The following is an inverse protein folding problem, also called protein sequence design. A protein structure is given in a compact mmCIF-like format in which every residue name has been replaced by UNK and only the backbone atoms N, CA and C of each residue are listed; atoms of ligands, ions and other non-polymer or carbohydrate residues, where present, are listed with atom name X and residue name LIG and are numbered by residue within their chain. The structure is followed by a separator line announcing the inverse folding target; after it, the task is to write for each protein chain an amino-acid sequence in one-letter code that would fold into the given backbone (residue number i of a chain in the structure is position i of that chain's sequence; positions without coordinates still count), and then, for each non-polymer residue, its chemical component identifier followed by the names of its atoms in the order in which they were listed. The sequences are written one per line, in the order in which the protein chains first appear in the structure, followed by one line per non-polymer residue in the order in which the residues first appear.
data_IF_257179417641
#
_entry.id   IF_257179417641
#
_cell.length_a   1.000
_cell.length_b   1.000
_cell.length_c   1.000
_cell.angle_alpha   90.00
_cell.angle_beta   90.00
_cell.angle_gamma   90.00
#
_symmetry.space_group_name_H-M   'P 1'
#
loop_
_entity.id
_entity.type
_entity.pdbx_description
1 polymer ?
#
# COMPACT_ATOMS: atom_id res chain seq x y z
N UNK A 1 13.65 -23.81 -6.01
CA UNK A 1 14.51 -22.27 -6.84
C UNK A 1 13.95 -21.22 -6.50
N UNK A 2 12.97 -21.53 -5.55
CA UNK A 2 11.89 -20.11 -4.98
C UNK A 2 12.52 -18.73 -5.30
N UNK A 3 13.77 -18.51 -4.89
CA UNK A 3 14.52 -17.15 -4.65
C UNK A 3 14.48 -16.49 -6.12
N UNK A 4 14.02 -17.35 -7.28
CA UNK A 4 14.40 -16.74 -8.91
C UNK A 4 13.32 -16.22 -9.26
N UNK A 5 12.54 -17.65 -8.75
CA UNK A 5 11.19 -17.62 -9.84
C UNK A 5 9.76 -17.73 -8.90
N UNK A 6 9.75 -17.17 -7.71
CA UNK A 6 8.60 -16.81 -6.68
C UNK A 6 8.43 -18.06 -6.52
N UNK A 7 6.89 -18.57 -5.64
CA UNK A 7 5.85 -19.64 -5.57
C UNK A 7 4.80 -19.79 -5.60
N UNK A 8 4.05 -20.01 -6.67
CA UNK A 8 2.85 -20.39 -6.39
C UNK A 8 2.18 -21.76 -5.27
N UNK A 9 2.51 -21.55 -3.89
CA UNK A 9 2.12 -22.92 -2.94
C UNK A 9 2.59 -21.86 -1.54
N UNK A 10 3.70 -21.24 -1.35
CA UNK A 10 4.47 -21.15 0.12
C UNK A 10 4.41 -19.21 -0.21
N UNK A 11 4.01 -18.55 0.51
CA UNK A 11 4.23 -16.73 0.38
C UNK A 11 5.78 -16.84 0.50
N UNK A 12 6.18 -16.62 0.06
CA UNK A 12 7.91 -15.69 -0.21
C UNK A 12 7.89 -14.16 -0.56
N UNK A 13 9.05 -13.67 -0.12
CA UNK A 13 9.43 -12.55 -0.33
C UNK A 13 9.60 -12.17 -1.84
N UNK A 14 9.42 -11.32 -2.62
CA UNK A 14 9.77 -11.30 -4.00
C UNK A 14 11.27 -10.10 -3.59
N UNK A 15 11.95 -10.38 -5.40
CA UNK A 15 12.92 -9.73 -5.23
C UNK A 15 13.28 -8.20 -4.81
N UNK A 16 12.68 -7.24 -4.31
CA UNK A 16 12.55 -6.11 -3.53
C UNK A 16 12.45 -6.30 -2.11
N UNK A 17 12.64 -7.62 -1.83
CA UNK A 17 12.09 -7.32 -0.58
C UNK A 17 13.57 -8.33 0.41
N UNK A 18 13.40 -9.41 -0.92
CA UNK A 18 14.58 -9.99 -0.13
C UNK A 18 15.78 -9.43 -0.92
N UNK A 19 15.64 -8.73 -1.84
CA UNK A 19 17.11 -8.13 -2.36
C UNK A 19 17.88 -6.82 -1.61
N UNK A 20 16.73 -6.12 -1.18
CA UNK A 20 17.15 -5.37 0.27
C UNK A 20 17.94 -5.70 1.34
N UNK A 21 17.51 -6.93 1.90
CA UNK A 21 17.61 -8.30 3.59
C UNK A 21 19.43 -8.26 2.67
N UNK A 22 19.28 -9.15 1.48
CA UNK A 22 20.82 -8.99 1.57
C UNK A 22 21.95 -8.04 1.15
N UNK A 23 20.93 -7.00 0.31
CA UNK A 23 21.79 -5.61 0.08
C UNK A 23 22.23 -4.97 1.46
N UNK A 24 21.49 -4.53 2.12
CA UNK A 24 21.58 -4.34 3.55
C UNK A 24 22.91 -5.48 4.61
N UNK A 25 22.51 -6.49 4.51
CA UNK A 25 23.86 -7.23 5.13
C UNK A 25 24.80 -7.03 4.89
N UNK A 26 25.28 -6.90 3.25
CA UNK A 26 26.28 -7.00 2.48
C UNK A 26 26.90 -6.16 3.03
N UNK A 27 26.44 -4.42 3.08
CA UNK A 27 26.82 -3.21 3.21
C UNK A 27 27.31 -3.74 5.14
N UNK A 28 26.38 -4.03 5.67
CA UNK A 28 26.70 -4.05 6.79
C UNK A 28 27.93 -5.20 7.70
N UNK A 29 27.90 -6.05 7.02
CA UNK A 29 29.29 -7.15 7.12
C UNK A 29 30.32 -7.18 6.45
N UNK A 30 30.44 -6.18 5.17
CA UNK A 30 31.56 -6.38 4.50
C UNK A 30 31.44 -4.63 3.85
N UNK A 31 31.17 -3.84 4.74
CA UNK A 31 31.23 -2.43 4.49
C UNK A 31 30.93 -1.80 3.00
N UNK A 32 31.13 -0.64 2.50
CA UNK A 32 30.47 0.69 1.94
C UNK A 32 30.82 0.22 0.50
N UNK A 33 32.29 -0.39 0.32
CA UNK A 33 32.91 -0.96 -0.51
C UNK A 33 32.37 -2.63 -1.60
N UNK A 34 31.46 -2.96 -0.31
CA UNK A 34 31.36 -4.62 -1.10
C UNK A 34 30.91 -4.56 -2.39
N UNK A 35 29.27 -3.78 -2.20
CA UNK A 35 28.31 -4.09 -3.54
C UNK A 35 29.48 -3.23 -5.05
N UNK A 36 29.44 -2.08 -4.89
CA UNK A 36 30.89 -1.68 -5.80
C UNK A 36 31.83 -2.82 -6.02
N UNK A 37 32.82 -3.39 -5.57
CA UNK A 37 33.15 -4.92 -5.83
C UNK A 37 32.58 -5.80 -6.52
N UNK A 38 31.30 -6.31 -5.88
CA UNK A 38 30.80 -7.15 -6.22
C UNK A 38 30.09 -6.67 -7.94
N UNK A 39 29.44 -6.08 -7.83
CA UNK A 39 28.84 -5.39 -9.51
C UNK A 39 29.65 -5.45 -10.46
N UNK A 40 30.76 -4.71 -10.01
CA UNK A 40 32.29 -4.62 -11.12
C UNK A 40 32.54 -6.12 -11.43
N UNK A 41 32.82 -6.41 -10.93
CA UNK A 41 32.83 -8.51 -10.75
C UNK A 41 31.96 -9.33 -11.57
N UNK A 42 30.54 -8.88 -11.52
CA UNK A 42 29.42 -9.11 -11.86
C UNK A 42 29.04 -8.93 -13.49
N UNK A 43 29.17 -8.07 -13.63
CA UNK A 43 28.96 -7.08 -15.02
C UNK A 43 30.25 -7.64 -15.93
N UNK A 44 31.24 -7.40 -15.97
CA UNK A 44 32.65 -7.72 -16.08
C UNK A 44 32.46 -9.40 -16.50
N UNK A 45 31.79 -10.05 -15.90
CA UNK A 45 31.55 -11.70 -15.99
C UNK A 45 32.52 -12.40 -15.53
N UNK A 46 33.89 -12.04 -14.68
CA UNK A 46 34.41 -12.45 -13.91
C UNK A 46 34.17 -14.00 -12.95
N UNK A 47 33.80 -14.96 -13.90
CA UNK A 47 33.82 -16.23 -13.54
C UNK A 47 32.82 -16.80 -13.91
N UNK A 48 32.74 -16.66 -15.76
CA UNK A 48 31.77 -16.74 -16.51
C UNK A 48 30.81 -18.09 -16.22
N UNK A 49 30.23 -18.81 -15.52
CA UNK A 49 29.26 -19.03 -14.96
C UNK A 49 29.47 -18.71 -13.37
N UNK A 50 27.57 -18.02 -13.40
CA UNK A 50 27.49 -17.40 -12.10
C UNK A 50 28.21 -16.23 -11.90
N UNK A 51 28.47 -15.50 -12.66
CA UNK A 51 29.52 -14.30 -11.71
C UNK A 51 29.19 -14.07 -11.38
N UNK A 52 28.06 -13.31 -10.54
CA UNK A 52 26.85 -12.22 -9.39
C UNK A 52 27.96 -13.54 -8.02
N UNK A 53 27.30 -14.79 -8.45
CA UNK A 53 27.46 -15.38 -6.76
C UNK A 53 29.08 -15.67 -6.90
N UNK A 54 30.38 -15.86 -7.95
CA UNK A 54 31.41 -15.57 -7.96
C UNK A 54 31.96 -14.42 -7.03
N UNK A 55 31.41 -13.45 -7.81
CA UNK A 55 31.66 -12.01 -6.70
C UNK A 55 31.75 -12.04 -5.57
N UNK A 56 30.19 -12.66 -5.55
CA UNK A 56 30.41 -12.64 -3.59
C UNK A 56 30.65 -13.35 -3.11
N UNK A 57 31.39 -14.39 -3.57
CA UNK A 57 32.40 -15.60 -2.91
C UNK A 57 33.89 -14.58 -3.11
N UNK A 58 33.93 -14.07 -3.79
CA UNK A 58 35.39 -13.53 -4.08
C UNK A 58 35.48 -12.26 -2.80
N UNK A 59 34.38 -11.71 -2.90
CA UNK A 59 34.31 -10.25 -2.21
C UNK A 59 33.90 -10.54 -0.63
N UNK A 60 33.59 -11.70 -0.10
CA UNK A 60 32.68 -11.74 0.94
C UNK A 60 33.56 -13.14 2.23
N UNK A 61 34.20 -13.94 1.18
CA UNK A 61 34.90 -15.16 1.47
C UNK A 61 33.85 -16.34 1.54
N UNK A 62 32.56 -16.44 1.36
CA UNK A 62 31.76 -17.77 1.59
C UNK A 62 31.11 -17.50 0.46
N UNK A 63 30.56 -18.60 0.21
CA UNK A 63 29.39 -19.00 -1.05
C UNK A 63 28.32 -17.95 -0.69
N UNK A 64 27.66 -17.91 -2.39
CA UNK A 64 26.40 -17.08 -2.06
C UNK A 64 25.27 -17.67 -0.94
N UNK A 65 25.29 -19.35 -1.31
CA UNK A 65 24.27 -20.20 -0.07
C UNK A 65 24.60 -19.69 0.95
N UNK A 66 26.04 -19.41 1.49
CA UNK A 66 26.25 -18.97 2.78
C UNK A 66 25.45 -17.78 3.43
N UNK A 67 26.44 -17.00 2.27
CA UNK A 67 26.07 -15.58 2.62
C UNK A 67 24.52 -14.82 2.38
N UNK A 68 23.42 -15.79 1.27
CA UNK A 68 22.23 -16.20 1.63
C UNK A 68 21.94 -16.41 3.50
N UNK A 69 22.53 -17.46 3.79
CA UNK A 69 21.01 -18.17 4.81
C UNK A 69 22.11 -17.49 6.27
N UNK A 70 23.37 -16.66 6.05
CA UNK A 70 23.62 -16.29 7.05
C UNK A 70 23.06 -14.70 7.01
N UNK A 71 22.79 -13.85 6.19
CA UNK A 71 21.60 -12.60 5.77
C UNK A 71 20.67 -12.77 6.42
N UNK A 72 19.93 -14.38 6.15
CA UNK A 72 18.86 -14.15 6.80
C UNK A 72 18.78 -14.83 8.33
N UNK A 73 19.78 -14.94 8.68
CA UNK A 73 20.02 -15.56 10.01
C UNK A 73 20.03 -14.43 10.84
N UNK A 74 20.86 -13.55 10.47
CA UNK A 74 21.12 -11.55 11.03
C UNK A 74 19.72 -11.26 11.12
N UNK A 75 18.82 -11.19 10.24
CA UNK A 75 17.37 -10.18 10.49
C UNK A 75 16.73 -11.43 11.33
N UNK A 76 16.66 -12.84 11.64
CA UNK A 76 16.45 -14.17 12.72
C UNK A 76 15.88 -13.28 14.10
N UNK A 77 16.95 -12.32 14.33
CA UNK A 77 17.10 -12.23 15.37
C UNK A 77 15.97 -11.24 16.13
N UNK A 78 15.16 -10.35 15.40
CA UNK A 78 14.22 -9.40 14.97
C UNK A 78 12.90 -10.06 14.88
N UNK A 79 13.15 -11.04 14.41
CA UNK A 79 11.95 -12.13 14.61
C UNK A 79 11.53 -12.29 15.82
N UNK A 80 10.43 -12.85 17.07
CA UNK A 80 10.59 -13.14 17.92
C UNK A 80 10.20 -14.78 18.20
N UNK A 81 11.16 -15.54 18.96
CA UNK A 81 11.55 -17.09 18.79
C UNK A 81 10.14 -17.91 19.05
N UNK A 82 8.83 -17.16 19.35
CA UNK A 82 7.49 -18.20 19.37
C UNK A 82 7.01 -18.85 18.27
N UNK A 83 7.58 -19.69 17.48
CA UNK A 83 7.14 -20.88 16.22
C UNK A 83 6.08 -22.14 17.41
N UNK A 84 5.14 -21.15 17.46
CA UNK A 84 4.14 -22.37 18.52
C UNK A 84 2.72 -22.02 17.35
N UNK A 85 2.83 -21.19 16.41
CA UNK A 85 1.47 -21.17 15.90
C UNK A 85 2.05 -22.62 14.61
N UNK A 86 0.92 -23.27 14.61
CA UNK A 86 0.84 -24.25 13.63
C UNK A 86 0.68 -23.82 12.44
N UNK A 87 2.12 -24.37 11.55
CA UNK A 87 1.49 -23.77 9.97
C UNK A 87 0.37 -24.62 9.60
N UNK A 88 -0.95 -24.23 9.51
CA UNK A 88 -1.31 -24.61 8.47
C UNK A 88 -1.46 -23.69 7.38
N UNK A 89 -0.70 -24.74 6.13
CA UNK A 89 -0.95 -24.50 4.99
C UNK A 89 -2.09 -24.13 3.74
N UNK A 90 -2.60 -23.17 4.18
CA UNK A 90 -3.80 -22.78 3.24
C UNK A 90 -2.91 -22.52 1.51
N UNK A 91 -4.01 -22.30 1.32
CA UNK A 91 -3.52 -21.64 -0.38
C UNK A 91 -3.61 -19.95 -0.42
N UNK A 92 -2.61 -19.34 -0.47
CA UNK A 92 -2.16 -17.62 -0.05
C UNK A 92 -3.24 -17.12 -0.78
N UNK A 93 -3.94 -16.39 0.32
CA UNK A 93 -5.39 -15.55 -0.27
C UNK A 93 -4.83 -14.46 0.32
N UNK A 94 -5.21 -13.17 0.00
CA UNK A 94 -4.57 -12.14 0.51
C UNK A 94 -6.04 -10.98 0.90
N UNK A 95 -6.48 -10.67 2.20
CA UNK A 95 -7.14 -9.42 2.39
C UNK A 95 -7.45 -8.04 2.23
N UNK A 96 -7.78 -7.06 1.13
CA UNK A 96 -7.12 -5.96 1.35
C UNK A 96 -8.37 -5.08 1.86
N UNK A 97 -8.09 -3.25 2.54
CA UNK A 97 -9.20 -3.12 2.73
C UNK A 97 -9.98 -3.43 2.80
N UNK A 98 -10.78 -4.08 4.52
CA UNK A 98 -11.34 -4.15 5.02
C UNK A 98 -12.01 -3.28 5.55
N UNK A 99 -13.64 -2.70 5.31
CA UNK A 99 -14.14 -1.80 5.48
C UNK A 99 -16.31 -2.05 5.68
N UNK A 100 -16.70 -1.25 6.74
CA UNK A 100 -17.33 -2.43 6.95
C UNK A 100 -18.56 -1.54 6.01
N UNK A 101 -20.04 -2.25 5.97
CA UNK A 101 -20.59 -2.48 4.97
C UNK A 101 -22.35 -2.16 5.53
N UNK A 102 -22.31 -2.00 6.85
CA UNK A 102 -23.23 -2.14 7.55
C UNK A 102 -22.98 -2.29 9.11
N UNK A 103 -24.12 -2.79 9.82
CA UNK A 103 -23.20 -3.65 11.19
C UNK A 103 -22.81 -4.70 10.74
N UNK A 104 -23.47 -5.68 10.18
CA UNK A 104 -23.60 -7.29 10.48
C UNK A 104 -22.08 -7.75 8.92
N UNK A 105 -21.97 -6.56 7.88
CA UNK A 105 -21.21 -6.80 7.11
C UNK A 105 -19.76 -6.13 6.98
N UNK A 106 -18.96 -6.59 6.02
CA UNK A 106 -17.60 -6.15 5.16
C UNK A 106 -17.61 -6.32 4.31
N UNK A 107 -16.81 -5.41 3.31
CA UNK A 107 -16.41 -5.31 1.98
C UNK A 107 -14.91 -5.05 1.62
N UNK A 108 -14.24 -6.28 1.19
CA UNK A 108 -12.88 -5.86 0.99
C UNK A 108 -12.38 -6.28 -0.86
N UNK A 109 -11.47 -6.12 -0.99
CA UNK A 109 -11.11 -6.70 -2.29
C UNK A 109 -10.48 -7.99 -1.91
N UNK A 110 -10.25 -9.19 -2.28
CA UNK A 110 -9.70 -10.41 -2.24
C UNK A 110 -9.15 -11.10 -3.34
N UNK A 111 -7.79 -11.65 -3.33
CA UNK A 111 -7.23 -12.16 -4.52
C UNK A 111 -6.08 -13.72 -3.58
N UNK A 112 -5.93 -14.77 -4.37
CA UNK A 112 -5.27 -15.69 -4.47
C UNK A 112 -4.70 -16.70 -5.37
N UNK A 113 -3.60 -17.48 -4.65
CA UNK A 113 -2.53 -17.95 -5.73
C UNK A 113 -3.71 -19.04 -6.70
N UNK A 114 -4.95 -18.90 -6.56
CA UNK A 114 -5.79 -19.71 -7.42
C UNK A 114 -7.14 -18.38 -8.44
N UNK A 115 -7.14 -17.27 -8.06
CA UNK A 115 -8.20 -16.37 -7.66
C UNK A 115 -7.45 -14.85 -8.22
N UNK A 116 -7.74 -14.41 -9.43
CA UNK A 116 -7.52 -12.84 -9.55
C UNK A 116 -8.35 -11.86 -8.55
N UNK A 117 -8.00 -10.90 -8.60
CA UNK A 117 -8.15 -10.00 -7.31
C UNK A 117 -10.10 -9.39 -7.94
N UNK A 118 -10.86 -10.02 -6.58
CA UNK A 118 -12.60 -9.44 -7.15
C UNK A 118 -13.17 -8.33 -5.42
N UNK A 119 -14.07 -8.11 -5.57
CA UNK A 119 -14.71 -7.61 -4.62
C UNK A 119 -15.74 -8.72 -4.44
N UNK A 120 -15.95 -8.43 -2.87
CA UNK A 120 -16.34 -9.57 -1.84
C UNK A 120 -17.12 -8.71 -0.94
N UNK A 121 -17.98 -9.38 -0.30
CA UNK A 121 -18.72 -8.95 0.54
C UNK A 121 -18.92 -9.73 1.87
N UNK A 122 -18.45 -9.90 2.99
CA UNK A 122 -18.69 -10.88 3.81
C UNK A 122 -19.85 -10.51 4.53
N UNK A 123 -20.98 -11.54 5.48
CA UNK A 123 -22.18 -11.60 5.98
C UNK A 123 -22.22 -12.65 6.84
N UNK A 124 -23.11 -12.24 7.69
CA UNK A 124 -23.67 -13.46 8.60
C UNK A 124 -23.77 -14.96 8.05
N UNK A 125 -24.14 -14.99 6.95
CA UNK A 125 -24.92 -15.65 5.92
C UNK A 125 -23.60 -16.44 5.00
N UNK A 126 -22.69 -15.36 5.37
CA UNK A 126 -21.25 -16.26 4.72
C UNK A 126 -20.82 -15.31 3.45
N UNK A 127 -19.67 -15.85 2.70
CA UNK A 127 -18.51 -14.76 1.62
C UNK A 127 -19.65 -14.82 0.66
N UNK A 128 -19.87 -13.62 -0.17
CA UNK A 128 -20.13 -13.23 -1.45
C UNK A 128 -19.45 -12.72 -2.45
N UNK A 129 -18.79 -13.16 -3.40
CA UNK A 129 -18.57 -12.58 -4.76
C UNK A 129 -19.48 -10.99 -5.18
N UNK A 130 -18.76 -9.81 -5.08
CA UNK A 130 -19.45 -8.78 -6.00
C UNK A 130 -18.97 -8.85 -7.53
N UNK A 131 -18.07 -8.26 -7.49
CA UNK A 131 -17.63 -8.50 -9.25
C UNK A 131 -16.05 -8.71 -9.18
N UNK A 132 -15.59 -9.12 -10.04
CA UNK A 132 -14.24 -9.49 -10.55
C UNK A 132 -13.58 -7.30 -10.38
N UNK A 133 -12.48 -7.19 -9.97
CA UNK A 133 -11.51 -5.97 -10.13
C UNK A 133 -11.19 -5.91 -11.23
N UNK A 134 -11.42 -4.81 -11.97
CA UNK A 134 -11.06 -4.39 -13.58
C UNK A 134 -9.09 -4.32 -12.94
N UNK A 135 -8.23 -5.31 -13.96
CA UNK A 135 -7.16 -4.55 -13.80
C UNK A 135 -6.41 -3.49 -13.27
N UNK A 136 -5.58 -3.27 -12.35
CA UNK A 136 -5.27 -1.38 -11.91
C UNK A 136 -3.34 -1.74 -11.01
N UNK A 137 -3.47 -0.54 -11.12
CA UNK A 137 -1.79 -0.67 -10.34
C UNK A 137 -1.59 -0.93 -8.90
N UNK A 138 -2.80 -0.81 -8.32
CA UNK A 138 -3.14 -0.83 -6.97
C UNK A 138 -4.52 -1.68 -6.22
N UNK A 139 -4.44 -2.24 -5.54
CA UNK A 139 -5.64 -2.74 -4.46
C UNK A 139 -6.30 -1.75 -3.58
N UNK A 140 -6.16 -0.89 -3.80
CA UNK A 140 -6.41 0.43 -3.07
C UNK A 140 -8.21 1.16 -3.34
N UNK A 141 -9.21 0.54 -2.06
CA UNK A 141 -10.86 1.25 -2.90
C UNK A 141 -11.12 1.82 -1.60
N UNK A 142 -11.94 3.13 -1.75
CA UNK A 142 -12.76 3.72 -0.54
C UNK A 142 -14.49 2.92 -0.93
N UNK A 143 -15.01 3.11 0.12
CA UNK A 143 -16.33 2.42 0.08
C UNK A 143 -17.34 3.40 0.93
N UNK A 144 -18.20 4.01 -0.03
CA UNK A 144 -19.56 4.76 1.19
C UNK A 144 -21.17 4.46 0.81
N UNK A 145 -21.47 4.04 1.78
CA UNK A 145 -23.16 3.68 1.61
C UNK A 145 -23.67 2.99 0.01
N UNK A 146 -23.05 1.51 0.00
CA UNK A 146 -23.17 1.03 -1.30
C UNK A 146 -21.84 1.38 -2.64
N UNK A 147 -21.50 2.08 -2.70
CA UNK A 147 -20.70 2.87 -3.79
C UNK A 147 -18.89 2.43 -3.30
N UNK A 148 -18.06 1.99 -4.06
CA UNK A 148 -17.06 1.44 -4.03
C UNK A 148 -16.76 2.42 -5.28
N UNK A 149 -15.38 3.19 -4.84
CA UNK A 149 -14.35 4.23 -5.49
C UNK A 149 -13.05 3.42 -5.64
N UNK A 150 -12.41 3.31 -6.97
CA UNK A 150 -10.99 2.03 -6.72
C UNK A 150 -10.59 2.68 -8.15
N UNK A 151 -9.24 2.74 -8.99
CA UNK A 151 -8.33 2.56 -9.91
C UNK A 151 -8.02 2.14 -10.74
N UNK A 152 -8.43 1.83 -12.54
CA UNK A 152 -8.34 0.94 -13.32
C UNK A 152 -7.22 0.96 -14.40
N UNK A 153 -6.54 0.56 -14.74
CA UNK A 153 -5.77 0.39 -16.38
C UNK A 153 -6.59 0.53 -17.43
N UNK A 154 -6.82 1.79 -17.80
CA UNK A 154 -7.26 2.18 -19.06
C UNK A 154 -6.04 2.27 -20.44
N UNK A 155 -6.69 1.96 -21.49
CA UNK A 155 -5.06 1.46 -22.94
C UNK A 155 -5.14 2.93 -23.63
N UNK A 156 -4.56 3.08 -24.33
CA UNK A 156 -4.78 4.12 -25.67
C UNK A 156 -4.99 2.96 -26.47
N UNK A 157 -6.06 3.34 -27.28
CA UNK A 157 -6.37 1.99 -28.67
C UNK A 157 -5.29 2.05 -29.88
N UNK A 158 -4.40 2.84 -29.93
CA UNK A 158 -2.68 2.70 -30.51
C UNK A 158 -2.29 2.88 -30.28
N UNK A 159 -1.76 3.30 -28.72
CA UNK A 159 -0.08 3.87 -28.45
C UNK A 159 -0.10 2.53 -26.86
N UNK A 160 0.45 1.34 -27.12
CA UNK A 160 0.53 0.48 -26.50
C UNK A 160 1.46 0.96 -25.44
N UNK A 161 2.18 2.15 -24.99
CA UNK A 161 3.12 2.44 -24.27
C UNK A 161 2.59 4.03 -23.30
N UNK A 162 0.99 3.95 -23.62
CA UNK A 162 0.41 4.71 -22.90
C UNK A 162 -0.41 4.29 -22.25
N UNK A 163 -0.51 3.77 -20.83
CA UNK A 163 -0.89 3.08 -19.77
C UNK A 163 -1.62 4.69 -18.83
N UNK A 164 -3.03 4.68 -18.88
CA UNK A 164 -3.41 5.07 -17.74
C UNK A 164 -4.37 4.59 -16.77
N UNK A 165 -4.49 5.12 -15.57
CA UNK A 165 -5.07 4.96 -14.28
C UNK A 165 -6.27 5.87 -14.20
N UNK A 166 -7.44 4.86 -14.49
CA UNK A 166 -8.81 5.91 -14.75
C UNK A 166 -9.23 5.56 -13.25
N UNK A 167 -10.57 6.49 -12.73
CA UNK A 167 -11.15 6.19 -11.55
C UNK A 167 -12.61 5.49 -12.21
N UNK A 168 -12.70 4.42 -11.54
CA UNK A 168 -13.68 3.64 -11.64
C UNK A 168 -14.60 3.02 -10.38
N UNK A 169 -15.75 3.71 -10.29
CA UNK A 169 -17.32 3.47 -9.80
C UNK A 169 -17.99 2.67 -9.85
N UNK A 170 -18.20 1.61 -8.55
CA UNK A 170 -19.03 0.24 -8.66
C UNK A 170 -19.60 0.55 -7.53
N UNK A 171 -21.12 0.09 -8.26
CA UNK A 171 -22.15 0.16 -7.19
C UNK A 171 -22.47 -1.50 -6.89
N UNK A 172 -22.39 -1.93 -5.27
CA UNK A 172 -22.10 -3.47 -4.58
C UNK A 172 -23.48 -4.12 -4.55
N UNK A 173 -24.70 -3.48 -5.12
CA UNK A 173 -26.27 -4.06 -5.07
C UNK A 173 -26.37 -4.48 -6.08
N UNK A 174 -25.95 -3.35 -7.48
CA UNK A 174 -26.41 -4.34 -9.11
C UNK A 174 -24.72 -5.04 -9.48
N UNK A 175 -23.88 -4.68 -8.96
CA UNK A 175 -22.36 -5.01 -9.38
C UNK A 175 -22.06 -4.34 -10.74
N UNK A 176 -22.53 -3.17 -10.68
CA UNK A 176 -22.33 -2.44 -12.16
C UNK A 176 -21.14 -1.32 -11.70
N UNK A 177 -20.23 -1.20 -13.11
CA UNK A 177 -19.28 -0.01 -12.94
C UNK A 177 -19.53 0.84 -14.10
N UNK A 178 -19.16 1.98 -13.16
CA UNK A 178 -19.25 3.19 -14.37
C UNK A 178 -17.88 3.80 -14.26
N UNK A 179 -16.94 3.83 -15.58
CA UNK A 179 -15.52 4.66 -15.60
C UNK A 179 -16.09 6.36 -15.30
N UNK A 180 -15.87 6.70 -14.52
CA UNK A 180 -16.01 7.81 -14.13
C UNK A 180 -14.90 8.82 -14.69
N UNK A 181 -13.61 8.78 -15.25
CA UNK A 181 -12.90 9.29 -16.02
C UNK A 181 -12.12 8.40 -17.11
N UNK A 182 -11.47 9.39 -17.87
CA UNK A 182 -10.91 8.66 -19.04
C UNK A 182 -9.72 9.23 -19.31
N UNK A 183 -8.51 8.83 -19.82
CA UNK A 183 -7.04 9.32 -19.85
C UNK A 183 -6.75 9.74 -18.87
N UNK A 184 -6.97 9.19 -17.28
CA UNK A 184 -6.52 9.76 -15.90
C UNK A 184 -5.22 8.87 -15.47
N UNK A 185 -4.59 9.85 -15.24
CA UNK A 185 -3.26 8.83 -13.94
C UNK A 185 -3.60 9.15 -12.59
N UNK A 186 -5.01 8.73 -12.12
CA UNK A 186 -5.64 8.68 -10.47
C UNK A 186 -4.65 7.87 -10.06
N UNK A 187 -5.01 7.98 -8.67
CA UNK A 187 -4.40 7.18 -7.57
C UNK A 187 -5.01 7.06 -6.35
N UNK A 188 -5.35 6.26 -5.35
CA UNK A 188 -6.20 6.45 -4.15
C UNK A 188 -7.04 7.13 -4.14
N UNK A 189 -8.47 7.05 -4.75
CA UNK A 189 -9.81 7.60 -4.54
C UNK A 189 -9.96 7.69 -3.42
N UNK A 190 -11.35 8.65 -2.96
CA UNK A 190 -12.02 8.59 -1.63
C UNK A 190 -13.35 9.39 -2.03
N UNK A 191 -14.70 9.04 -1.78
CA UNK A 191 -15.75 9.42 -1.84
C UNK A 191 -15.95 10.32 -0.97
N UNK A 192 -16.60 11.47 -1.27
CA UNK A 192 -17.47 12.58 -0.62
C UNK A 192 -18.40 11.71 0.50
N UNK A 193 -18.54 12.43 1.39
CA UNK A 193 -20.17 12.29 2.53
C UNK A 193 -21.66 12.45 1.91
N UNK A 194 -21.72 13.58 0.85
CA UNK A 194 -22.63 13.73 0.35
C UNK A 194 -23.06 12.89 -1.45
N UNK A 195 -21.36 11.91 -1.47
CA UNK A 195 -21.31 10.77 -3.00
C UNK A 195 -21.67 12.05 -3.98
N UNK A 196 -21.58 13.40 -4.16
CA UNK A 196 -21.46 14.08 -5.12
C UNK A 196 -19.86 14.24 -5.42
N UNK A 197 -18.88 14.25 -4.98
CA UNK A 197 -17.53 14.30 -5.13
C UNK A 197 -16.99 12.88 -5.28
N UNK A 198 -15.54 13.19 -5.83
CA UNK A 198 -14.04 12.11 -5.51
C UNK A 198 -13.38 12.95 -5.48
N UNK A 199 -12.24 12.49 -4.30
CA UNK A 199 -10.80 12.83 -4.36
C UNK A 199 -10.11 11.77 -4.46
N UNK A 200 -9.03 12.19 -5.39
CA UNK A 200 -8.15 11.34 -5.44
C UNK A 200 -6.67 12.35 -5.92
N UNK A 201 -5.20 11.21 -5.82
CA UNK A 201 -3.98 12.12 -6.03
C UNK A 201 -4.42 11.44 -7.62
N UNK A 202 -3.93 12.82 -8.35
CA UNK A 202 -3.22 12.53 -9.37
C UNK A 202 -1.51 12.82 -9.71
N UNK A 203 -1.01 12.01 -11.68
CA UNK A 203 0.20 12.24 -11.26
C UNK A 203 0.33 12.98 -12.95
N UNK A 204 1.32 14.15 -13.00
CA UNK A 204 1.26 15.18 -14.37
C UNK A 204 1.94 14.19 -15.27
N UNK A 205 2.34 14.49 -16.38
CA UNK A 205 3.09 14.17 -16.97
C UNK A 205 4.70 14.32 -16.95
N UNK A 206 5.01 15.27 -16.36
CA UNK A 206 6.33 16.43 -15.55
C UNK A 206 6.18 15.54 -14.28
N UNK A 207 5.81 14.31 -13.88
CA UNK A 207 5.52 13.66 -12.43
C UNK A 207 5.45 14.37 -11.31
N UNK A 208 4.82 15.57 -11.49
CA UNK A 208 4.60 16.49 -10.24
C UNK A 208 2.85 15.45 -9.77
N UNK A 209 2.92 15.75 -8.44
CA UNK A 209 1.61 15.43 -7.93
C UNK A 209 0.57 16.91 -7.63
N UNK A 210 -0.42 16.22 -7.52
CA UNK A 210 -2.02 17.04 -7.57
C UNK A 210 -2.64 16.74 -7.17
N UNK A 211 -3.98 17.18 -6.21
CA UNK A 211 -4.96 16.58 -5.34
C UNK A 211 -6.00 17.00 -6.62
N UNK A 212 -6.67 16.20 -7.39
CA UNK A 212 -8.21 16.53 -8.06
C UNK A 212 -9.83 16.24 -7.12
N UNK A 213 -10.21 17.44 -7.09
CA UNK A 213 -11.25 16.63 -6.91
C UNK A 213 -12.87 16.79 -7.96
N UNK A 214 -13.18 15.78 -7.92
CA UNK A 214 -14.01 15.54 -9.10
C UNK A 214 -15.79 15.29 -9.18
N UNK A 215 -16.47 15.88 -9.88
CA UNK A 215 -17.98 15.78 -9.60
C UNK A 215 -18.40 14.21 -10.70
N UNK A 216 -19.60 13.81 -10.21
CA UNK A 216 -19.87 12.65 -10.60
C UNK A 216 -20.24 12.22 -11.98
N UNK A 217 -20.14 13.31 -12.82
CA UNK A 217 -20.22 13.11 -14.01
C UNK A 217 -18.56 13.17 -15.02
N UNK A 218 -17.86 13.07 -14.01
CA UNK A 218 -16.01 13.23 -14.28
C UNK A 218 -15.51 14.45 -14.36
N UNK A 219 -15.78 15.42 -14.01
CA UNK A 219 -15.32 16.73 -14.62
C UNK A 219 -14.65 16.91 -13.30
N UNK A 220 -13.25 17.75 -13.33
CA UNK A 220 -12.30 18.42 -12.31
C UNK A 220 -13.20 19.30 -11.71
N UNK A 221 -13.62 19.87 -10.25
CA UNK A 221 -14.01 20.80 -9.78
C UNK A 221 -12.71 21.45 -9.28
N UNK A 222 -11.75 21.27 -8.75
CA UNK A 222 -10.29 21.61 -7.97
C UNK A 222 -9.16 20.51 -8.64
N UNK A 223 -8.13 21.68 -8.85
CA UNK A 223 -7.22 21.10 -8.95
C UNK A 223 -5.77 21.57 -7.68
N UNK A 224 -5.38 21.26 -6.68
CA UNK A 224 -4.78 21.43 -5.39
C UNK A 224 -3.09 21.10 -5.80
N UNK A 225 -2.66 22.03 -5.76
CA UNK A 225 -0.82 21.15 -5.99
C UNK A 225 0.05 20.97 -4.69
N UNK A 226 0.77 19.72 -5.43
CA UNK A 226 1.30 19.52 -3.78
C UNK A 226 2.24 20.45 -4.04
N UNK A 227 2.67 21.03 -2.44
CA UNK A 227 4.17 21.97 -2.25
C UNK A 227 5.29 21.61 -2.03
N UNK A 228 5.88 22.21 -2.46
CA UNK A 228 7.77 22.06 -2.36
C UNK A 228 8.46 20.58 -3.11
N UNK A 229 7.43 20.32 -4.43
CA UNK A 229 8.16 19.33 -5.23
C UNK A 229 7.34 17.92 -4.20
N UNK A 230 6.72 17.79 -3.24
CA UNK A 230 6.32 16.78 -2.50
C UNK A 230 4.87 16.07 -3.33
N UNK A 231 4.71 14.75 -2.74
CA UNK A 231 3.82 14.00 -3.06
C UNK A 231 2.17 13.82 -2.32
N UNK A 232 1.45 14.44 -2.99
CA UNK A 232 0.24 13.95 -1.77
C UNK A 232 -0.44 12.10 -2.37
N UNK A 233 -0.48 11.64 -1.13
CA UNK A 233 -0.40 10.48 -0.72
C UNK A 233 -2.02 10.20 0.27
N UNK A 234 -2.73 9.67 -0.24
CA UNK A 234 -3.96 8.70 0.50
C UNK A 234 -4.71 9.57 0.80
N UNK A 235 -5.58 10.61 -0.01
CA UNK A 235 -6.75 11.39 0.41
C UNK A 235 -7.96 11.04 0.90
N UNK A 236 -8.39 11.28 2.15
CA UNK A 236 -9.67 10.36 2.63
C UNK A 236 -10.25 11.88 3.32
N UNK A 237 -11.62 12.25 2.73
CA UNK A 237 -12.64 13.31 3.11
C UNK A 237 -12.53 13.15 4.74
N UNK A 238 -13.04 14.19 5.07
CA UNK A 238 -13.16 14.26 6.97
C UNK A 238 -14.67 14.81 6.81
N UNK A 239 -14.86 15.84 5.75
CA UNK A 239 -16.37 16.18 5.74
C UNK A 239 -16.28 16.49 4.23
N UNK A 240 -17.21 17.57 3.83
CA UNK A 240 -17.57 18.14 2.04
C UNK A 240 -16.27 19.29 1.80
N UNK A 241 -15.92 19.37 2.65
CA UNK A 241 -14.98 21.26 2.54
C UNK A 241 -13.27 20.29 3.20
N UNK A 242 -13.14 19.63 4.06
CA UNK A 242 -11.84 19.04 4.20
C UNK A 242 -11.90 17.52 3.96
N UNK A 243 -10.92 17.03 3.69
CA UNK A 243 -9.95 15.36 3.22
C UNK A 243 -8.67 15.62 4.71
N UNK A 244 -8.33 14.37 4.98
CA UNK A 244 -6.51 14.20 5.48
C UNK A 244 -6.13 14.01 4.13
N UNK A 245 -4.69 13.97 4.22
CA UNK A 245 -3.97 13.73 3.11
C UNK A 245 -2.40 13.26 3.69
N UNK A 246 -2.01 12.28 3.34
CA UNK A 246 -0.02 12.03 3.67
C UNK A 246 0.59 13.03 2.67
N UNK A 247 1.64 13.54 3.00
CA UNK A 247 2.64 14.44 2.26
C UNK A 247 4.09 14.01 2.24
N UNK A 248 4.74 13.69 1.80
CA UNK A 248 6.06 12.67 1.02
C UNK A 248 6.70 13.71 0.47
N UNK A 249 7.66 14.36 1.25
CA UNK A 249 8.39 15.11 1.19
C UNK A 249 9.76 15.02 0.32
N UNK A 250 10.84 15.92 -0.16
CA UNK A 250 11.96 15.61 -1.19
C UNK A 250 12.87 14.87 0.00
N UNK A 251 13.22 15.40 1.48
CA UNK A 251 14.07 15.24 2.17
C UNK A 251 13.49 13.35 3.16
N UNK A 252 13.13 13.01 2.42
CA UNK A 252 12.79 11.28 2.62
C UNK A 252 11.40 10.76 4.30
N UNK A 253 11.01 11.97 4.41
CA UNK A 253 10.03 12.37 5.48
C UNK A 253 8.85 12.28 4.62
N UNK A 254 7.66 11.82 5.79
CA UNK A 254 5.98 11.63 5.42
C UNK A 254 6.05 12.86 6.46
N UNK A 255 4.56 13.32 5.95
CA UNK A 255 3.37 14.09 7.40
C UNK A 255 2.30 13.95 6.96
N UNK A 256 1.02 13.62 7.84
CA UNK A 256 -0.31 13.73 7.47
C UNK A 256 -0.95 15.04 7.99
N UNK A 257 -1.79 15.87 7.30
CA UNK A 257 -2.26 16.82 6.99
C UNK A 257 -3.61 17.19 6.90
N UNK A 258 -4.47 18.20 7.07
CA UNK A 258 -5.61 18.31 6.95
C UNK A 258 -5.56 19.45 6.01
N UNK A 259 -6.18 19.13 5.01
CA UNK A 259 -6.50 20.02 3.89
C UNK A 259 -7.92 20.63 3.93
N UNK A 260 -8.30 22.36 3.70
CA UNK A 260 -9.55 22.65 3.67
C UNK A 260 -9.47 22.91 2.43
N UNK A 261 -10.28 22.25 1.42
CA UNK A 261 -10.56 22.53 0.34
C UNK A 261 -10.84 23.87 -0.90
N UNK A 262 -11.54 24.58 0.02
CA UNK A 262 -12.03 25.68 -0.06
C UNK A 262 -10.84 26.95 -0.37
N UNK A 263 -9.96 26.80 0.85
CA UNK A 263 -9.08 27.92 0.83
C UNK A 263 -7.66 27.19 0.68
N UNK A 264 -7.20 25.65 0.19
CA UNK A 264 -6.37 25.02 0.12
C UNK A 264 -5.06 25.35 1.25
N UNK A 265 -5.63 25.48 2.40
CA UNK A 265 -4.92 25.77 3.22
C UNK A 265 -4.54 24.09 4.02
N UNK A 266 -3.43 23.97 4.68
CA UNK A 266 -2.58 22.43 4.87
C UNK A 266 -2.80 23.06 6.70
N UNK A 267 -3.09 21.79 7.17
CA UNK A 267 -2.61 21.80 9.10
C UNK A 267 -2.20 20.63 9.38
N UNK A 268 -1.31 20.76 9.97
CA UNK A 268 -0.38 19.48 10.37
C UNK A 268 -0.98 18.83 11.83
N UNK A 269 -1.64 17.76 11.23
CA UNK A 269 -1.97 16.83 12.35
C UNK A 269 -0.82 15.50 12.29
N UNK A 270 -0.34 15.24 12.16
CA UNK A 270 1.22 14.22 12.26
C UNK A 270 2.48 15.16 11.40
N UNK A 271 3.44 15.94 12.30
CA UNK A 271 4.59 16.41 11.93
C UNK A 271 5.58 15.65 11.31
N UNK A 272 6.37 16.21 10.27
CA UNK A 272 7.48 15.43 9.33
C UNK A 272 8.17 14.45 9.98
N UNK A 273 8.03 13.01 9.53
CA UNK A 273 8.68 11.87 10.43
C UNK A 273 9.35 10.91 9.50
N UNK A 274 10.63 10.24 9.38
CA UNK A 274 11.14 9.12 8.69
C UNK A 274 10.36 7.96 8.62
N UNK A 275 9.52 7.91 9.74
CA UNK A 275 8.73 6.57 9.76
C UNK A 275 7.53 6.78 8.57
N UNK A 276 7.29 5.35 8.12
CA UNK A 276 6.25 5.38 6.89
C UNK A 276 4.77 5.78 7.94
N UNK A 277 3.99 6.48 7.46
CA UNK A 277 2.82 6.82 7.24
C UNK A 277 1.85 6.59 6.45
N UNK A 278 0.30 5.72 6.46
CA UNK A 278 -0.20 5.16 5.33
C UNK A 278 -1.22 4.40 5.41
N UNK A 279 -2.48 4.29 4.24
CA UNK A 279 -3.54 3.67 4.89
C UNK A 279 -4.29 4.65 5.79
N UNK A 280 -4.79 5.91 5.74
CA UNK A 280 -5.71 6.57 6.87
C UNK A 280 -6.86 6.29 6.38
N UNK A 281 -8.01 6.38 7.24
CA UNK A 281 -9.28 5.88 7.33
C UNK A 281 -9.92 7.17 8.16
N UNK A 282 -10.62 7.21 7.87
CA UNK A 282 -11.26 8.73 9.29
C UNK A 282 -12.41 7.87 9.79
N UNK A 283 -12.95 8.57 11.01
CA UNK A 283 -14.12 7.81 11.64
C UNK A 283 -14.67 8.93 12.72
N UNK A 284 -15.56 9.16 12.86
CA UNK A 284 -16.20 10.43 13.80
C UNK A 284 -14.52 11.39 14.17
N UNK A 285 -14.37 11.50 14.97
CA UNK A 285 -13.40 12.77 15.40
C UNK A 285 -11.70 12.18 15.22
N UNK A 286 -11.33 11.25 14.73
CA UNK A 286 -10.20 10.40 15.17
C UNK A 286 -9.59 10.45 13.27
N UNK A 287 -8.65 10.32 12.88
CA UNK A 287 -8.08 9.36 11.84
C UNK A 287 -7.05 8.28 12.16
N UNK A 288 -7.52 7.24 11.51
CA UNK A 288 -6.70 6.11 11.93
C UNK A 288 -5.64 5.46 10.61
N UNK A 289 -4.71 4.95 11.02
CA UNK A 289 -3.76 4.79 10.12
C UNK A 289 -2.27 3.67 10.54
N UNK A 290 -2.05 3.30 9.28
CA UNK A 290 -0.75 2.53 9.58
C UNK A 290 0.83 3.38 10.10
N UNK A 291 1.46 3.24 10.83
CA UNK A 291 2.51 3.54 10.57
C UNK A 291 4.18 2.61 10.86
N UNK A 292 5.04 3.03 11.02
CA UNK A 292 6.40 1.67 11.13
C UNK A 292 7.04 2.58 12.75
N UNK A 293 6.26 3.63 13.22
CA UNK A 293 6.93 4.65 14.12
C UNK A 293 7.62 3.61 15.49
N UNK A 294 6.73 2.53 15.40
CA UNK A 294 7.39 1.32 16.50
C UNK A 294 8.06 0.35 15.88
N UNK A 295 8.91 0.59 14.95
CA UNK A 295 9.57 -0.46 14.41
C UNK A 295 9.17 -1.17 13.11
N UNK A 296 8.25 -2.03 14.18
CA UNK A 296 6.95 -2.86 12.90
C UNK A 296 5.60 -1.86 12.33
N UNK A 297 5.35 -1.93 11.47
CA UNK A 297 4.04 -1.45 11.04
C UNK A 297 3.05 -1.98 11.49
N UNK A 298 2.45 -0.62 12.47
CA UNK A 298 1.23 -0.95 13.21
C UNK A 298 0.20 0.11 12.97
N UNK A 299 -0.76 -0.04 13.48
CA UNK A 299 -2.30 0.91 13.64
C UNK A 299 -2.40 2.18 14.64
N UNK A 300 -2.05 3.02 14.64
CA UNK A 300 -2.23 4.13 14.93
C UNK A 300 -3.83 4.87 14.82
N UNK A 301 -4.18 5.89 16.16
CA UNK A 301 -4.92 6.68 15.98
C UNK A 301 -4.30 8.07 16.29
N UNK A 302 -5.17 9.08 15.52
CA UNK A 302 -4.58 10.53 15.97
C UNK A 302 -6.34 11.43 16.54
N UNK A 303 -6.53 11.69 17.03
CA UNK A 303 -7.71 12.72 17.79
C UNK A 303 -7.42 14.28 17.14
N UNK A 304 -8.67 14.51 16.34
CA UNK A 304 -8.57 15.49 15.43
C UNK A 304 -8.40 17.17 16.61
N UNK A 305 -9.44 16.77 17.50
CA UNK A 305 -9.29 18.00 18.48
C UNK A 305 -8.13 18.15 19.29
N UNK A 306 -7.31 17.61 19.11
CA UNK A 306 -6.21 17.79 20.62
C UNK A 306 -4.98 17.54 19.74
N UNK A 307 -4.95 16.69 18.43
CA UNK A 307 -3.81 16.07 17.97
C UNK A 307 -2.87 14.82 18.76
N UNK A 308 -3.40 14.22 19.69
CA UNK A 308 -3.52 13.20 20.47
C UNK A 308 -3.41 12.21 19.75
N UNK A 309 -1.66 11.04 19.44
CA UNK A 309 -1.64 10.11 19.54
C UNK A 309 -1.72 8.99 20.03
N UNK A 310 -2.51 7.57 19.62
CA UNK A 310 -2.19 6.82 20.06
C UNK A 310 -2.13 5.59 19.29
N UNK A 311 -1.22 4.53 20.16
CA UNK A 311 -0.71 3.19 19.55
C UNK A 311 -1.60 2.14 19.43
N UNK A 312 -2.51 1.50 18.95
CA UNK A 312 -3.65 0.51 19.01
C UNK A 312 -3.54 -0.83 18.55
N UNK A 313 -2.24 -0.79 18.18
CA UNK A 313 -1.72 -2.17 17.85
C UNK A 313 -0.30 -2.36 18.28
N UNK A 314 0.01 -3.76 18.80
CA UNK A 314 1.85 -4.18 18.72
C UNK A 314 1.73 -5.71 18.19
N UNK A 315 2.26 -5.70 17.67
CA UNK A 315 2.46 -7.08 16.20
C UNK A 315 3.45 -7.33 16.25
N UNK A 316 3.71 -8.71 16.08
CA UNK A 316 5.24 -9.00 15.53
C UNK A 316 5.29 -8.74 13.86
N UNK A 317 4.32 -9.05 13.13
CA UNK A 317 4.14 -8.88 11.68
C UNK A 317 3.00 -7.43 11.51
N UNK A 318 3.48 -6.75 10.64
CA UNK A 318 2.60 -5.35 9.92
C UNK A 318 1.43 -5.60 10.07
N UNK A 319 0.45 -4.64 10.52
CA UNK A 319 -1.14 -4.46 10.34
C UNK A 319 -1.55 -3.31 9.20
N UNK A 320 -2.04 -3.66 8.56
CA UNK A 320 -2.42 -2.51 7.05
C UNK A 320 -4.22 -2.36 6.89
N UNK A 321 -3.80 -1.64 6.22
CA UNK A 321 -5.38 -0.85 5.47
C UNK A 321 -6.53 -1.04 7.03
N UNK A 322 -6.59 0.11 7.96
CA UNK A 322 -7.00 0.03 9.28
C UNK A 322 -8.55 0.40 8.75
N UNK A 323 -9.55 0.09 8.93
CA UNK A 323 -11.09 0.78 9.13
C UNK A 323 -11.58 0.66 10.49
N UNK A 324 -12.81 1.67 10.42
CA UNK A 324 -12.94 1.46 12.18
C UNK A 324 -15.08 1.65 11.66
N UNK A 325 -15.91 0.95 12.32
CA UNK A 325 -17.19 1.06 12.57
C UNK A 325 -17.66 0.92 14.07
N UNK A 326 -18.30 1.77 14.56
CA UNK A 326 -19.00 1.75 16.11
C UNK A 326 -17.44 1.50 17.21
N UNK A 327 -17.46 0.60 17.93
CA UNK A 327 -15.92 0.37 18.51
C UNK A 327 -15.00 -0.65 17.97
N UNK A 328 -15.57 -1.02 16.59
CA UNK A 328 -14.43 -2.52 15.99
C UNK A 328 -13.76 -1.65 14.95
N UNK A 329 -12.71 -2.17 15.61
CA UNK A 329 -11.18 -1.81 14.29
C UNK A 329 -11.23 -2.86 13.26
N UNK A 330 -11.20 -3.11 12.23
CA UNK A 330 -10.92 -3.96 10.92
C UNK A 330 -9.49 -3.64 10.25
N UNK A 331 -8.84 -4.55 9.89
CA UNK A 331 -7.35 -4.00 8.91
C UNK A 331 -7.15 -6.02 8.54
N UNK A 332 -6.16 -5.81 8.19
CA UNK A 332 -5.49 -6.91 7.33
C UNK A 332 -3.96 -7.21 8.26
N UNK A 333 -3.40 -8.57 8.24
CA UNK A 333 -2.31 -9.44 9.41
C UNK A 333 -1.78 -9.63 8.26
N UNK A 334 -0.64 -9.14 7.90
CA UNK A 334 0.52 -9.95 7.60
C UNK A 334 1.07 -11.40 7.83
N UNK A 335 0.98 -12.44 6.78
CA UNK A 335 1.08 -14.06 7.92
C UNK A 335 1.83 -14.52 7.12
N UNK A 336 2.48 -15.97 6.75
CA UNK A 336 2.97 -16.86 5.73
C UNK A 336 2.11 -17.03 4.88
N UNK A 337 0.62 -16.98 4.97
CA UNK A 337 -0.46 -17.36 4.04
C UNK A 337 -1.17 -16.05 2.71
N UNK A 338 -0.61 -14.72 3.55
CA UNK A 338 -1.16 -13.29 2.75
C UNK A 338 -1.02 -12.97 4.01
N UNK A 339 -1.94 -11.73 4.01
CA UNK A 339 -2.15 -10.25 4.26
C UNK A 339 -3.66 -10.74 4.37
#
# INVERSE_FOLDING_TARGET
MKLRNGSLKDYVPNHYQLGYLLVNYGYMKYGADFWKKVTQDASTFKGLIYPFQQAIKRHSGVSFNTFRSEALKYYSHETSKRRNDQQHRATVTNYYFPQAAGVDSIVYVKDSYKNIPAFYIQTANGEKRIRQKSVGSEEWFSYRDGLIAYTAYNTDPRWSLVDYNDIVLLDIASGNETWLTAKGRYYTPDIAPDKQSIIATAVTDSITSELHVISRDGGVIHTIKAPQKAFFLHPKFIDNDKAVVGIRWPDATISLEVLQLSTQQLEIVIPRTKATIGFPFVYKNAIYFTSSLSGNDNIYAVQLTNKKVFQLTNSQTGLYFPSVYNDTLFFSAFTSNGY
#
